data_IF_468811391813
#
_entry.id   IF_468811391813
#
_cell.length_a   1.000
_cell.length_b   1.000
_cell.length_c   1.000
_cell.angle_alpha   90.00
_cell.angle_beta   90.00
_cell.angle_gamma   90.00
#
_symmetry.space_group_name_H-M   'P 1'
#
loop_
_entity.id
_entity.type
_entity.pdbx_description
1 polymer ?
#
# COMPACT_ATOMS: atom_id res chain seq x y z
N UNK A 1 -13.00 -0.39 4.12
CA UNK A 1 -12.51 0.23 5.29
C UNK A 1 -13.38 0.10 6.50
N UNK A 2 -12.91 -0.50 7.56
CA UNK A 2 -13.89 -0.61 8.85
C UNK A 2 -14.36 0.46 9.19
N UNK A 3 -15.59 0.44 10.03
CA UNK A 3 -15.90 1.34 10.93
C UNK A 3 -15.42 2.06 11.72
N UNK A 4 -14.70 3.10 12.27
CA UNK A 4 -13.57 3.63 12.80
C UNK A 4 -14.37 3.81 13.91
N UNK A 5 -14.29 2.93 15.10
CA UNK A 5 -14.70 3.70 16.57
C UNK A 5 -13.66 4.38 16.80
N UNK A 6 -14.24 5.13 17.91
CA UNK A 6 -12.83 6.07 18.64
C UNK A 6 -11.46 5.08 19.40
N UNK A 7 -12.07 3.97 19.68
CA UNK A 7 -10.83 3.16 20.38
C UNK A 7 -9.71 2.43 19.63
N UNK A 8 -10.00 2.44 18.12
CA UNK A 8 -9.19 1.96 17.13
C UNK A 8 -8.55 2.91 16.11
N UNK A 9 -7.08 2.75 15.78
CA UNK A 9 -6.71 3.45 14.37
C UNK A 9 -6.26 2.44 13.55
N UNK A 10 -6.95 2.75 12.48
CA UNK A 10 -6.35 1.72 10.97
C UNK A 10 -4.84 2.73 10.79
N UNK A 11 -4.15 2.37 10.17
CA UNK A 11 -2.65 2.92 9.49
C UNK A 11 -2.66 1.98 8.46
N UNK A 12 -2.43 2.65 7.57
CA UNK A 12 -2.16 2.70 5.62
C UNK A 12 -0.57 3.00 5.69
N UNK A 13 -0.14 1.77 5.12
CA UNK A 13 1.08 1.94 3.88
C UNK A 13 1.00 1.57 2.71
N UNK A 14 0.89 2.48 1.57
CA UNK A 14 0.15 2.22 0.07
C UNK A 14 2.03 2.65 -0.48
N UNK A 15 1.97 2.22 -1.72
CA UNK A 15 3.34 2.13 -2.51
C UNK A 15 2.45 2.27 -3.90
N UNK A 16 2.88 3.12 -4.92
CA UNK A 16 2.56 3.17 -6.33
C UNK A 16 4.04 2.50 -6.82
N UNK A 17 3.76 2.44 -8.04
CA UNK A 17 4.34 1.63 -8.78
C UNK A 17 4.33 1.26 -10.40
N UNK A 18 5.27 1.44 -10.82
CA UNK A 18 4.55 1.33 -12.37
C UNK A 18 4.40 -0.11 -12.97
N UNK A 19 4.82 -1.03 -12.75
CA UNK A 19 4.69 -2.46 -12.92
C UNK A 19 5.26 -3.54 -11.57
N UNK A 20 5.02 -4.64 -11.76
CA UNK A 20 5.02 -5.58 -10.63
C UNK A 20 6.49 -5.82 -9.92
N UNK A 21 7.75 -5.54 -11.08
CA UNK A 21 8.82 -5.92 -10.89
C UNK A 21 9.57 -4.63 -9.94
N UNK A 22 8.65 -3.42 -10.23
CA UNK A 22 9.10 -1.98 -9.44
C UNK A 22 8.78 -2.00 -7.82
N UNK A 23 7.50 -2.68 -7.99
CA UNK A 23 6.81 -3.03 -6.70
C UNK A 23 7.87 -4.15 -5.70
N UNK A 24 8.81 -5.49 -6.68
CA UNK A 24 9.44 -6.09 -5.77
C UNK A 24 11.10 -5.40 -5.46
N UNK A 25 11.03 -4.57 -6.36
CA UNK A 25 12.36 -4.13 -6.03
C UNK A 25 12.21 -2.72 -4.87
N UNK A 26 11.31 -2.69 -4.53
CA UNK A 26 10.80 -1.61 -3.23
C UNK A 26 10.75 -2.36 -2.24
N UNK A 27 10.06 -3.63 -2.10
CA UNK A 27 10.03 -4.30 -0.91
C UNK A 27 11.36 -4.77 -0.44
N UNK A 28 12.20 -5.25 -1.51
CA UNK A 28 13.30 -5.50 -1.26
C UNK A 28 14.30 -4.38 -0.59
N UNK A 29 14.14 -3.03 -1.18
CA UNK A 29 15.20 -2.04 -0.30
C UNK A 29 14.29 -2.09 1.17
N UNK A 30 12.87 -2.09 1.13
CA UNK A 30 12.35 -1.51 2.56
C UNK A 30 12.85 -2.75 3.65
N UNK A 31 12.47 -4.17 3.16
CA UNK A 31 13.36 -5.43 3.89
C UNK A 31 14.44 -5.68 4.08
N UNK A 32 15.09 -4.68 3.37
CA UNK A 32 16.71 -4.82 3.27
C UNK A 32 17.24 -3.46 4.51
N UNK A 33 16.88 -3.13 4.77
CA UNK A 33 17.12 -1.87 5.73
C UNK A 33 17.61 -2.81 7.09
N UNK A 34 18.71 -2.91 7.88
CA UNK A 34 18.91 -3.38 8.57
C UNK A 34 18.62 -2.63 9.90
N UNK A 35 19.00 -1.11 9.98
CA UNK A 35 18.94 -0.35 11.02
C UNK A 35 17.29 -0.13 11.26
N UNK A 36 16.00 0.46 10.00
CA UNK A 36 15.07 -0.24 10.38
C UNK A 36 14.64 -1.40 11.25
N UNK A 37 15.07 -2.34 10.35
CA UNK A 37 14.42 -3.85 10.93
C UNK A 37 15.18 -3.60 12.60
N UNK A 38 16.24 -3.76 13.11
CA UNK A 38 16.55 -3.53 14.41
C UNK A 38 15.67 -2.93 15.31
N UNK A 39 15.05 -1.35 14.65
CA UNK A 39 14.50 -0.48 15.92
C UNK A 39 12.81 -0.91 15.89
N UNK A 40 12.66 -1.73 14.87
CA UNK A 40 11.28 -2.32 14.82
C UNK A 40 11.31 -3.72 16.00
N UNK A 41 12.50 -4.87 15.71
CA UNK A 41 12.59 -5.47 16.80
C UNK A 41 12.81 -5.51 17.91
N UNK A 42 13.68 -4.21 18.03
CA UNK A 42 13.71 -3.65 19.63
C UNK A 42 12.47 -3.41 20.53
N UNK A 43 11.51 -2.66 19.24
CA UNK A 43 10.31 -1.95 19.78
C UNK A 43 9.23 -3.20 20.27
N UNK A 44 8.90 -4.25 19.48
CA UNK A 44 8.57 -5.86 19.77
C UNK A 44 8.97 -6.33 21.10
N UNK A 45 10.01 -6.65 21.14
CA UNK A 45 10.91 -6.85 22.37
C UNK A 45 10.56 -6.27 23.88
N UNK A 46 10.63 -4.94 23.47
CA UNK A 46 10.08 -3.76 24.51
C UNK A 46 8.60 -3.80 24.84
N UNK A 47 8.33 -4.56 24.19
CA UNK A 47 6.24 -4.25 24.24
C UNK A 47 5.95 -5.94 24.73
N UNK A 48 6.33 -6.73 24.66
CA UNK A 48 5.70 -8.14 25.29
C UNK A 48 6.34 -8.79 24.20
N UNK A 49 7.14 -8.84 23.42
CA UNK A 49 7.00 -9.85 21.97
C UNK A 49 6.37 -9.48 21.01
N UNK A 50 6.42 -10.03 19.75
CA UNK A 50 6.28 -10.01 18.46
C UNK A 50 4.62 -10.61 18.81
N UNK A 51 4.63 -11.92 18.97
CA UNK A 51 3.59 -12.89 19.20
C UNK A 51 2.50 -11.85 20.30
N UNK A 52 2.73 -11.31 21.37
CA UNK A 52 1.70 -10.39 22.41
C UNK A 52 1.41 -9.68 21.79
N UNK A 53 2.19 -8.56 20.86
CA UNK A 53 1.76 -7.49 20.31
C UNK A 53 0.77 -8.06 19.22
N UNK A 54 0.74 -8.82 18.22
CA UNK A 54 -0.24 -9.39 17.37
C UNK A 54 -1.58 -9.57 17.81
N UNK A 55 -1.56 -10.27 19.00
CA UNK A 55 -2.42 -11.11 19.66
C UNK A 55 -3.79 -9.92 20.50
N UNK A 56 -2.89 -9.06 20.94
CA UNK A 56 -3.64 -7.84 21.67
C UNK A 56 -3.88 -6.63 21.18
N UNK A 57 -3.32 -6.29 20.10
CA UNK A 57 -2.93 -4.98 19.57
C UNK A 57 -3.27 -4.80 18.55
N UNK A 58 -3.13 -5.90 17.12
CA UNK A 58 -3.22 -6.23 16.17
C UNK A 58 -5.07 -6.59 16.20
N UNK A 59 -6.26 -6.06 15.31
CA UNK A 59 -7.26 -6.76 14.87
C UNK A 59 -7.41 -7.23 13.40
N UNK A 60 -6.84 -6.76 12.67
CA UNK A 60 -6.71 -7.49 10.98
C UNK A 60 -5.97 -6.96 10.43
N UNK A 61 -5.16 -7.28 9.29
CA UNK A 61 -3.97 -6.87 8.77
C UNK A 61 -4.73 -6.74 7.23
N UNK A 62 -4.62 -6.14 6.20
CA UNK A 62 -5.11 -6.36 4.82
C UNK A 62 -3.47 -5.93 3.87
N UNK A 63 -3.22 -6.95 2.78
CA UNK A 63 -2.47 -6.28 2.09
C UNK A 63 -3.19 -6.52 0.94
N UNK A 64 -3.57 -5.51 -0.25
CA UNK A 64 -3.66 -5.23 -1.42
C UNK A 64 -3.63 -4.95 -1.76
N UNK A 65 -3.85 -5.02 -3.27
CA UNK A 65 -3.79 -4.41 -4.63
C UNK A 65 -4.53 -3.29 -5.06
N UNK A 66 -4.33 -2.07 -5.28
CA UNK A 66 -5.22 -1.16 -5.94
C UNK A 66 -5.12 -1.01 -7.12
N UNK A 67 -5.81 -0.83 -7.95
CA UNK A 67 -6.13 -0.45 -9.02
C UNK A 67 -6.90 0.92 -9.63
N UNK A 68 -6.25 1.43 -10.29
CA UNK A 68 -7.03 2.55 -11.03
C UNK A 68 -8.15 1.95 -11.67
N UNK A 69 -9.25 2.77 -11.29
CA UNK A 69 -10.36 2.38 -12.08
C UNK A 69 -10.86 3.88 -13.05
N UNK A 70 -9.81 4.86 -13.19
CA UNK A 70 -9.83 5.80 -14.69
C UNK A 70 -9.50 4.85 -15.32
N UNK A 71 -10.61 5.19 -16.54
CA UNK A 71 -9.94 4.81 -18.17
C UNK A 71 -9.38 5.95 -18.77
N UNK A 72 -8.32 5.72 -18.97
CA UNK A 72 -7.87 6.74 -19.35
C UNK A 72 -7.88 6.39 -20.99
N UNK A 73 -9.33 7.50 -21.47
CA UNK A 73 -8.93 7.85 -22.74
C UNK A 73 -8.34 8.55 -23.14
N UNK A 74 -7.19 8.07 -23.76
CA UNK A 74 -6.45 8.18 -24.41
C UNK A 74 -7.25 8.79 -25.80
N UNK A 75 -7.86 9.98 -26.07
CA UNK A 75 -8.22 10.75 -27.27
C UNK A 75 -7.22 10.94 -28.09
N UNK A 76 -6.98 10.12 -28.50
CA UNK A 76 -5.29 10.43 -30.39
C UNK A 76 -6.69 11.38 -31.15
N UNK A 77 -5.94 12.60 -30.75
CA UNK A 77 -6.55 13.52 -31.54
C UNK A 77 -6.25 13.57 -32.85
N UNK A 78 -6.67 12.11 -33.52
CA UNK A 78 -6.64 11.70 -34.75
C UNK A 78 -8.00 11.52 -35.12
N UNK A 79 -9.11 11.24 -34.25
CA UNK A 79 -10.39 10.23 -34.87
C UNK A 79 -11.44 11.48 -34.64
N UNK A 80 -11.54 12.49 -33.45
CA UNK A 80 -12.33 13.52 -33.43
C UNK A 80 -12.76 14.62 -35.34
N UNK A 81 -12.00 13.99 -35.93
CA UNK A 81 -11.92 14.73 -37.71
C UNK A 81 -13.23 13.83 -38.42
N UNK A 82 -13.58 13.28 -37.78
CA UNK A 82 -14.28 12.19 -38.71
C UNK A 82 -15.94 12.75 -38.49
N UNK A 83 -16.24 13.46 -37.43
CA UNK A 83 -17.66 13.43 -36.72
C UNK A 83 -17.77 14.92 -37.35
N UNK A 84 -17.57 15.79 -37.46
CA UNK A 84 -17.79 17.37 -37.30
C UNK A 84 -17.72 17.35 -39.25
N UNK A 85 -17.84 16.56 -39.94
CA UNK A 85 -18.39 16.72 -41.50
C UNK A 85 -19.73 16.41 -41.89
N UNK A 86 -20.73 17.12 -41.63
CA UNK A 86 -22.02 17.16 -42.25
C UNK A 86 -22.61 18.54 -42.05
#
# INVERSE_FOLDING_TARGET
MIPSNESTTEIFAIWEYDSYEKYKEIETIVRGDSEHRSRINKWYEENGGREYVYKQCILEVKNEQIFSTLIKNEFTNHEVQFWLKN
#
